data_IF_579662892314
#
_entry.id   IF_579662892314
#
_cell.length_a   1.000
_cell.length_b   1.000
_cell.length_c   1.000
_cell.angle_alpha   90.00
_cell.angle_beta   90.00
_cell.angle_gamma   90.00
#
_symmetry.space_group_name_H-M   'P 1'
#
loop_
_entity.id
_entity.type
_entity.pdbx_description
1 polymer ?
#
# COMPACT_ATOMS: atom_id res chain seq x y z
N UNK A 1 6.19 -9.08 16.82
CA UNK A 1 5.12 -7.92 16.26
C UNK A 1 4.12 -8.67 15.37
N UNK A 2 2.85 -8.65 15.63
CA UNK A 2 1.49 -8.50 15.41
C UNK A 2 1.24 -7.89 14.03
N UNK A 3 1.26 -8.30 12.66
CA UNK A 3 0.12 -7.61 11.86
C UNK A 3 -0.96 -7.65 11.23
N UNK A 4 -2.27 -7.26 11.48
CA UNK A 4 -3.13 -7.60 11.10
C UNK A 4 -3.31 -7.27 9.47
N UNK A 5 -4.05 -8.57 8.67
CA UNK A 5 -4.16 -7.96 7.23
C UNK A 5 -5.94 -8.51 7.35
N UNK A 6 -6.20 -7.51 6.54
CA UNK A 6 -7.54 -7.16 6.23
C UNK A 6 -8.38 -8.27 5.04
N UNK A 7 -9.10 -8.87 4.89
CA UNK A 7 -9.79 -9.29 4.34
C UNK A 7 -11.05 -8.53 4.20
N UNK A 8 -11.46 -8.10 2.72
CA UNK A 8 -12.70 -8.00 2.45
C UNK A 8 -13.25 -8.57 1.54
N UNK A 9 -14.72 -8.88 1.27
CA UNK A 9 -15.25 -9.71 0.16
C UNK A 9 -14.85 -9.07 -1.36
N UNK A 10 -13.99 -10.22 -2.25
CA UNK A 10 -13.41 -9.78 -2.80
C UNK A 10 -11.80 -8.98 -3.12
N UNK A 11 -11.23 -9.59 -1.70
CA UNK A 11 -9.50 -9.31 -1.28
C UNK A 11 -9.18 -10.66 -2.05
N UNK A 12 -7.95 -10.68 -2.93
CA UNK A 12 -7.45 -11.41 -2.97
C UNK A 12 -6.08 -12.04 -2.86
N UNK A 13 -4.84 -10.60 -2.23
CA UNK A 13 -3.61 -10.74 -2.08
C UNK A 13 -3.59 -10.73 -0.28
N UNK A 14 -4.84 -11.69 0.31
CA UNK A 14 -4.74 -11.40 1.74
C UNK A 14 -3.51 -12.51 2.18
N UNK A 15 -3.51 -13.34 1.89
CA UNK A 15 -2.84 -14.75 1.81
C UNK A 15 -1.27 -14.44 1.44
N UNK A 16 -1.13 -13.61 0.26
CA UNK A 16 0.01 -13.28 -0.05
C UNK A 16 1.33 -12.38 1.19
N UNK A 17 0.06 -11.34 1.40
CA UNK A 17 0.37 -10.11 2.21
C UNK A 17 0.90 -10.91 3.56
N UNK A 18 -0.23 -11.88 4.38
CA UNK A 18 0.35 -12.82 5.02
C UNK A 18 1.85 -13.80 5.29
N UNK A 19 1.68 -14.23 4.25
CA UNK A 19 3.36 -15.00 3.40
C UNK A 19 4.24 -13.88 3.80
N UNK A 20 4.28 -12.59 3.24
CA UNK A 20 5.21 -12.10 3.31
C UNK A 20 5.33 -10.99 4.30
N UNK A 21 4.26 -11.19 5.34
CA UNK A 21 4.42 -10.83 7.01
C UNK A 21 5.21 -11.70 7.76
N UNK A 22 4.71 -13.29 7.30
CA UNK A 22 5.52 -14.46 8.08
C UNK A 22 7.10 -14.57 7.57
N UNK A 23 7.20 -14.47 6.21
CA UNK A 23 8.60 -14.25 5.60
C UNK A 23 9.45 -13.60 6.26
N UNK A 24 8.87 -12.26 6.52
CA UNK A 24 10.02 -10.93 6.94
C UNK A 24 10.11 -11.25 8.76
N UNK A 25 9.71 -12.43 9.11
CA UNK A 25 9.68 -12.48 10.67
C UNK A 25 8.29 -12.00 11.48
N UNK A 26 7.77 -11.40 11.13
CA UNK A 26 6.33 -11.18 11.54
C UNK A 26 5.62 -12.10 11.77
N UNK A 27 4.41 -12.16 12.77
CA UNK A 27 2.92 -12.61 12.70
C UNK A 27 1.99 -12.04 12.47
N UNK A 28 1.59 -12.77 11.46
CA UNK A 28 0.08 -12.27 10.49
C UNK A 28 -1.06 -12.79 11.38
N UNK A 29 -1.73 -11.78 11.35
CA UNK A 29 -3.44 -12.18 12.36
C UNK A 29 -4.43 -11.69 11.08
N UNK A 30 -5.34 -12.28 10.56
CA UNK A 30 -6.37 -11.98 9.43
C UNK A 30 -7.38 -11.47 10.48
N UNK A 31 -7.53 -10.04 9.99
CA UNK A 31 -9.14 -9.65 10.28
C UNK A 31 -9.98 -9.41 9.32
N UNK A 32 -11.04 -9.96 9.98
CA UNK A 32 -12.42 -9.42 9.21
C UNK A 32 -13.20 -8.66 8.90
N UNK A 33 -13.06 -8.27 7.46
CA UNK A 33 -13.74 -6.37 7.47
C UNK A 33 -15.34 -6.52 8.13
N UNK A 34 -16.02 -7.46 8.85
CA UNK A 34 -17.08 -7.71 9.84
C UNK A 34 -16.74 -7.27 10.85
N UNK A 35 -15.54 -7.55 11.49
CA UNK A 35 -15.06 -7.85 12.48
C UNK A 35 -14.48 -5.99 13.48
N UNK A 36 -15.14 -5.45 14.50
CA UNK A 36 -14.59 -4.12 14.75
C UNK A 36 -13.46 -4.74 15.81
N UNK A 37 -12.58 -5.58 16.33
CA UNK A 37 -11.64 -5.71 16.94
C UNK A 37 -10.48 -6.21 16.05
N UNK A 38 -9.52 -5.39 16.51
CA UNK A 38 -8.46 -5.14 15.84
C UNK A 38 -6.95 -6.51 16.28
N UNK A 39 -7.69 -7.34 17.51
CA UNK A 39 -7.10 -8.24 18.22
C UNK A 39 -5.58 -8.03 18.99
N UNK A 40 -5.25 -7.10 18.93
CA UNK A 40 -4.12 -6.39 19.82
C UNK A 40 -3.08 -6.51 18.44
N UNK A 41 -3.36 -6.41 17.29
CA UNK A 41 -2.05 -6.01 15.96
C UNK A 41 -1.23 -4.78 16.71
N UNK A 42 -0.20 -4.48 16.61
CA UNK A 42 0.67 -3.42 16.32
C UNK A 42 0.61 -2.75 15.41
N UNK A 43 0.63 -3.70 13.93
CA UNK A 43 0.13 -2.80 12.32
C UNK A 43 -0.76 -3.52 11.72
N UNK A 44 -1.48 -2.67 10.39
CA UNK A 44 -2.42 -3.33 9.94
C UNK A 44 -1.65 -3.02 8.17
N UNK A 45 -2.05 -4.46 7.29
CA UNK A 45 -2.18 -4.15 5.94
C UNK A 45 -3.82 -4.27 5.30
N UNK A 46 -3.95 -3.39 4.33
CA UNK A 46 -5.13 -3.29 3.42
C UNK A 46 -4.72 -4.19 1.61
N UNK A 47 -4.93 -5.03 1.98
CA UNK A 47 -4.28 -5.93 0.68
C UNK A 47 -4.82 -5.60 -0.49
N UNK A 48 -4.54 -5.92 -1.67
CA UNK A 48 -5.11 -6.14 -3.00
C UNK A 48 -5.96 -6.57 -3.16
N UNK A 49 -6.71 -7.02 -4.67
CA UNK A 49 -7.93 -7.72 -4.92
C UNK A 49 -8.74 -6.49 -5.71
N UNK A 50 -10.41 -6.81 -5.76
CA UNK A 50 -11.06 -6.21 -5.90
C UNK A 50 -12.51 -6.17 -4.78
N UNK A 51 -11.89 -5.78 -3.62
CA UNK A 51 -13.35 -5.39 -2.52
C UNK A 51 -14.25 -4.66 -3.08
N UNK A 52 -15.25 -5.94 -2.33
CA UNK A 52 -16.86 -5.48 -2.84
C UNK A 52 -17.38 -5.46 -4.32
N UNK A 53 -16.12 -5.80 -5.23
CA UNK A 53 -16.37 -6.38 -6.88
C UNK A 53 -16.44 -4.62 -7.31
N UNK A 54 -15.53 -3.91 -6.85
CA UNK A 54 -14.94 -2.46 -6.88
C UNK A 54 -16.69 -1.78 -7.60
N UNK A 55 -17.58 -1.50 -7.04
CA UNK A 55 -18.79 -1.36 -7.47
C UNK A 55 -18.38 0.14 -6.87
N UNK A 56 -19.46 1.14 -7.72
CA UNK A 56 -19.59 2.66 -7.39
C UNK A 56 -17.82 3.45 -7.83
N UNK A 57 -16.52 3.18 -6.57
CA UNK A 57 -15.32 3.02 -7.36
C UNK A 57 -14.62 2.47 -6.72
N UNK A 58 -13.61 1.74 -7.01
CA UNK A 58 -12.35 0.82 -6.10
C UNK A 58 -11.99 1.59 -4.59
N UNK A 59 -12.51 0.33 -3.84
CA UNK A 59 -12.25 0.81 -2.53
C UNK A 59 -13.05 1.75 -1.52
N UNK A 60 -13.95 2.31 -2.37
CA UNK A 60 -15.26 3.17 -1.94
C UNK A 60 -16.55 2.62 -1.32
N UNK A 61 -16.45 1.46 -1.36
CA UNK A 61 -17.83 0.57 -0.63
C UNK A 61 -16.80 0.12 1.04
N UNK A 62 -15.58 -0.39 0.49
CA UNK A 62 -14.78 -0.94 1.66
C UNK A 62 -14.35 -0.24 2.98
N UNK A 63 -14.38 1.30 2.67
CA UNK A 63 -14.12 2.53 3.93
C UNK A 63 -14.99 2.17 5.00
N UNK A 64 -16.32 1.54 4.76
CA UNK A 64 -17.74 1.72 5.82
C UNK A 64 -17.85 0.32 6.04
N UNK A 65 -16.75 -0.72 5.82
CA UNK A 65 -16.98 -2.01 6.58
C UNK A 65 -16.55 -1.71 8.19
N UNK A 66 -16.68 -2.33 9.11
CA UNK A 66 -17.05 -2.34 10.37
C UNK A 66 -15.08 -2.32 10.90
N UNK A 67 -14.32 -3.04 10.40
CA UNK A 67 -13.09 -3.03 10.76
C UNK A 67 -12.55 -1.77 10.41
N UNK A 68 -12.81 -0.76 9.23
CA UNK A 68 -12.01 0.40 8.94
C UNK A 68 -12.11 1.60 9.94
N UNK A 69 -13.44 1.66 10.92
CA UNK A 69 -13.17 2.50 11.90
C UNK A 69 -12.08 2.12 13.16
N UNK A 70 -11.95 1.33 13.63
CA UNK A 70 -10.76 1.27 14.46
C UNK A 70 -9.43 1.34 13.66
N UNK A 71 -9.22 0.55 12.91
CA UNK A 71 -8.35 0.89 11.44
C UNK A 71 -8.04 2.21 11.86
N UNK A 72 -8.93 3.65 11.32
CA UNK A 72 -8.50 4.81 11.04
C UNK A 72 -8.19 5.22 12.27
N UNK A 73 -9.32 4.64 13.29
CA UNK A 73 -9.21 5.85 14.84
C UNK A 73 -6.96 5.10 15.03
N UNK A 74 -7.21 3.95 14.92
CA UNK A 74 -5.21 3.68 15.40
C UNK A 74 -4.11 4.24 14.58
N UNK A 75 -4.43 4.24 12.91
CA UNK A 75 -3.72 4.74 12.19
C UNK A 75 -3.42 6.34 12.82
N UNK A 76 -4.61 7.07 13.51
CA UNK A 76 -4.85 8.79 13.35
C UNK A 76 -3.72 8.34 14.98
N UNK A 77 -4.03 7.71 15.47
CA UNK A 77 -2.94 7.43 16.99
C UNK A 77 -1.76 6.92 16.45
N UNK A 78 -1.60 6.79 14.81
CA UNK A 78 0.51 6.84 14.77
C UNK A 78 0.65 5.27 15.18
N UNK A 79 -0.68 4.30 14.58
CA UNK A 79 -0.05 2.59 14.29
C UNK A 79 0.26 2.80 12.97
N UNK A 80 0.98 2.13 12.38
CA UNK A 80 1.48 1.41 10.48
C UNK A 80 0.22 1.14 10.08
N UNK A 81 0.28 1.62 8.78
CA UNK A 81 -1.06 1.03 7.76
C UNK A 81 -0.24 1.23 6.74
N UNK A 82 -0.40 0.03 6.09
CA UNK A 82 -0.19 0.00 4.50
C UNK A 82 -1.19 -0.55 3.86
N UNK A 83 -1.38 0.52 2.67
CA UNK A 83 -2.61 0.01 1.46
C UNK A 83 -1.75 -0.36 0.09
N UNK A 84 -1.85 -1.61 0.06
CA UNK A 84 -1.21 -2.22 -1.20
C UNK A 84 -2.64 -2.01 -2.29
N UNK A 85 -2.55 -1.70 -3.39
CA UNK A 85 -3.31 -1.62 -4.95
C UNK A 85 -4.62 -1.14 -4.40
N UNK A 86 -5.60 -2.54 -4.04
CA UNK A 86 -7.07 -2.09 -3.82
C UNK A 86 -6.79 -1.65 -2.21
N UNK A 87 -6.07 -1.62 -1.77
CA UNK A 87 -5.72 -1.21 -0.42
C UNK A 87 -5.44 0.24 -0.56
N UNK A 88 -4.71 0.69 -1.55
CA UNK A 88 -4.34 1.79 -1.46
C UNK A 88 -5.60 3.32 -1.45
N UNK A 89 -6.56 2.34 -2.83
CA UNK A 89 -7.76 2.99 -3.31
C UNK A 89 -8.41 2.81 -1.54
N UNK A 90 -8.51 2.46 -0.85
CA UNK A 90 -9.46 1.94 0.40
C UNK A 90 -8.70 3.20 1.62
N UNK A 91 -7.46 3.57 1.06
CA UNK A 91 -6.78 4.74 1.90
C UNK A 91 -7.57 5.96 1.56
N UNK A 92 -7.20 6.63 0.39
CA UNK A 92 -7.59 7.51 -0.43
C UNK A 92 -9.22 7.78 -0.64
N UNK A 93 -10.03 7.01 -0.21
CA UNK A 93 -11.37 7.16 -0.66
C UNK A 93 -11.72 6.88 0.95
N UNK A 94 -10.77 6.85 2.58
CA UNK A 94 -11.49 6.72 3.26
C UNK A 94 -10.40 7.93 4.32
N UNK A 95 -9.68 9.07 3.67
CA UNK A 95 -8.93 10.20 3.30
C UNK A 95 -7.91 10.46 4.39
N UNK A 96 -6.94 8.96 4.28
CA UNK A 96 -6.06 8.80 5.30
C UNK A 96 -4.81 9.34 4.44
N UNK A 97 -5.20 9.37 2.93
CA UNK A 97 -3.75 9.82 2.46
C UNK A 97 -4.86 10.38 1.15
N UNK A 98 -3.66 12.25 0.53
CA UNK A 98 -4.33 12.88 -0.30
C UNK A 98 -5.01 12.47 -1.65
N UNK A 99 -5.68 12.90 -2.72
CA UNK A 99 -5.64 11.97 -3.76
C UNK A 99 -6.91 11.38 -4.06
N UNK A 100 -6.98 10.60 -5.24
CA UNK A 100 -7.38 9.47 -6.03
C UNK A 100 -7.00 8.99 -6.79
N UNK A 101 -7.21 6.98 -6.57
CA UNK A 101 -7.01 6.41 -7.63
C UNK A 101 -8.37 6.60 -8.92
N UNK A 102 -7.75 6.84 -10.25
CA UNK A 102 -8.76 6.45 -11.04
C UNK A 102 -7.99 5.25 -12.52
N UNK A 103 -9.16 5.13 -13.16
CA UNK A 103 -8.98 4.46 -14.44
C UNK A 103 -7.53 4.38 -14.94
N UNK A 104 -6.86 3.37 -15.44
CA UNK A 104 -5.62 3.23 -16.57
C UNK A 104 -5.77 4.39 -17.23
N UNK A 105 -4.94 5.16 -17.96
CA UNK A 105 -4.71 6.32 -19.06
C UNK A 105 -5.25 5.40 -20.18
N UNK A 106 -4.99 4.03 -20.63
CA UNK A 106 -5.60 2.78 -21.46
C UNK A 106 -6.27 2.35 -21.91
N UNK A 107 -6.98 2.23 -20.55
CA UNK A 107 -8.12 1.65 -19.95
C UNK A 107 -7.97 0.23 -19.88
N UNK A 108 -6.57 -0.34 -19.79
CA UNK A 108 -6.73 -1.88 -19.93
C UNK A 108 -6.09 -2.12 -18.61
N UNK A 109 -6.45 -3.51 -18.12
CA UNK A 109 -5.47 -4.15 -16.69
C UNK A 109 -4.36 -4.21 -17.51
N UNK A 110 -3.28 -3.94 -16.46
CA UNK A 110 -1.86 -3.68 -16.59
C UNK A 110 -1.39 -5.10 -15.33
N UNK A 111 -0.48 -5.77 -16.01
CA UNK A 111 0.07 -6.67 -15.40
C UNK A 111 1.57 -7.46 -15.51
N UNK A 112 2.38 -6.61 -15.32
CA UNK A 112 3.86 -6.66 -15.64
C UNK A 112 4.82 -6.38 -14.05
N UNK A 113 5.92 -6.89 -14.56
CA UNK A 113 6.91 -6.39 -13.29
C UNK A 113 7.41 -4.81 -13.63
N UNK A 114 7.53 -4.13 -13.01
CA UNK A 114 7.64 -2.25 -12.59
C UNK A 114 8.99 -2.30 -11.86
N UNK A 115 9.76 -1.70 -12.72
CA UNK A 115 11.03 -0.87 -11.77
C UNK A 115 10.16 0.18 -10.99
N UNK A 116 10.89 0.52 -9.92
CA UNK A 116 10.58 1.80 -9.10
C UNK A 116 11.91 2.25 -8.42
N UNK A 117 11.37 3.50 -8.45
CA UNK A 117 12.62 4.32 -7.53
C UNK A 117 12.14 4.72 -5.99
N UNK A 118 12.51 4.31 -4.54
CA UNK A 118 12.14 4.92 -3.63
C UNK A 118 12.69 6.21 -3.51
N UNK A 119 11.67 7.20 -3.41
CA UNK A 119 11.86 8.81 -3.02
C UNK A 119 11.76 8.86 -1.36
N UNK A 120 11.22 8.36 -0.85
CA UNK A 120 11.20 8.43 0.50
C UNK A 120 11.91 7.28 1.36
N UNK A 121 12.63 7.19 1.86
CA UNK A 121 13.26 6.36 2.96
C UNK A 121 12.95 5.77 4.26
N UNK A 122 12.47 7.50 4.90
CA UNK A 122 11.45 7.56 6.12
C UNK A 122 10.47 7.36 6.76
N UNK A 123 9.90 6.09 6.17
CA UNK A 123 8.35 6.13 6.37
C UNK A 123 8.84 4.52 7.24
N UNK A 124 7.26 4.05 8.34
CA UNK A 124 7.36 2.87 8.45
C UNK A 124 7.69 2.09 8.09
N UNK A 125 7.19 2.10 6.30
CA UNK A 125 6.98 0.89 5.48
C UNK A 125 8.43 1.09 4.56
N UNK A 126 9.47 1.89 4.86
CA UNK A 126 10.13 2.36 3.76
C UNK A 126 11.65 2.12 4.37
N UNK A 127 11.58 2.20 5.78
CA UNK A 127 13.36 2.84 6.36
C UNK A 127 14.53 1.18 5.98
N UNK A 128 13.51 0.40 5.13
CA UNK A 128 14.40 -0.21 5.12
C UNK A 128 15.51 -0.45 3.82
N UNK A 129 15.09 0.65 2.97
CA UNK A 129 15.43 1.12 2.01
C UNK A 129 16.78 2.35 1.81
N UNK A 130 16.77 2.51 0.85
CA UNK A 130 18.13 3.71 0.55
C UNK A 130 17.45 5.08 -0.31
N UNK A 131 16.81 5.85 -0.15
CA UNK A 131 16.94 7.07 -1.11
C UNK A 131 17.11 6.70 -2.61
N UNK A 132 16.66 7.31 -3.28
CA UNK A 132 17.04 7.10 -4.78
C UNK A 132 17.45 5.25 -5.54
N UNK A 133 17.45 4.14 -4.27
CA UNK A 133 17.16 2.62 -4.53
C UNK A 133 16.17 2.16 -5.58
N UNK A 134 16.66 1.81 -6.48
CA UNK A 134 16.08 0.76 -8.00
C UNK A 134 15.36 -0.62 -6.90
N UNK A 135 14.01 -0.78 -7.48
CA UNK A 135 13.72 -1.89 -6.87
C UNK A 135 12.69 -2.59 -8.38
N UNK A 136 12.50 -3.83 -8.09
CA UNK A 136 11.47 -4.29 -8.98
C UNK A 136 10.48 -5.37 -8.43
N UNK A 137 9.21 -4.52 -8.52
CA UNK A 137 8.03 -5.32 -8.01
C UNK A 137 6.94 -5.40 -8.80
N UNK A 138 5.97 -6.49 -9.38
CA UNK A 138 4.76 -6.19 -9.43
C UNK A 138 3.80 -5.81 -9.98
N UNK A 139 3.39 -5.23 -10.94
CA UNK A 139 2.15 -3.80 -11.01
C UNK A 139 1.45 -4.83 -11.75
N UNK A 140 -0.09 -5.03 -11.17
CA UNK A 140 -1.11 -5.38 -11.74
C UNK A 140 -2.64 -4.34 -10.91
N UNK A 141 -3.04 -3.92 -12.03
CA UNK A 141 -4.29 -2.86 -11.47
C UNK A 141 -4.76 -2.49 -13.11
N UNK A 142 -6.21 -2.00 -13.37
CA UNK A 142 -7.14 -1.29 -14.07
C UNK A 142 -7.47 0.18 -13.31
N UNK A 143 -7.15 0.23 -12.19
CA UNK A 143 -7.64 1.44 -11.75
C UNK A 143 -5.98 2.25 -10.72
N UNK A 144 -4.92 2.47 -11.37
CA UNK A 144 -4.12 2.43 -10.71
C UNK A 144 -3.10 3.56 -11.04
N UNK A 145 -3.87 4.67 -11.77
CA UNK A 145 -3.26 6.09 -11.69
C UNK A 145 -3.89 6.91 -10.44
N UNK A 146 -3.13 7.06 -9.78
CA UNK A 146 -2.82 8.35 -8.53
C UNK A 146 -3.05 9.67 -9.26
N UNK A 147 -4.25 10.18 -8.86
CA UNK A 147 -4.60 12.02 -9.54
C UNK A 147 -4.67 12.78 -8.19
N UNK A 148 -3.77 14.23 -8.36
CA UNK A 148 -4.15 15.06 -7.20
C UNK A 148 -4.37 16.45 -7.94
N UNK A 149 -4.43 17.50 -7.46
CA UNK A 149 -4.44 18.53 -7.94
C UNK A 149 -3.02 19.00 -7.95
N UNK A 150 -2.76 20.16 -8.73
CA UNK A 150 -1.55 20.94 -8.59
C UNK A 150 -0.85 21.48 -7.16
N UNK A 151 -1.86 21.59 -6.11
CA UNK A 151 -1.35 22.02 -4.43
C UNK A 151 -0.93 20.71 -3.45
N UNK A 152 -1.76 19.37 -4.00
CA UNK A 152 -1.69 18.73 -2.90
C UNK A 152 -0.35 18.13 -3.92
N UNK A 153 0.13 18.46 -5.22
CA UNK A 153 1.35 17.63 -5.95
C UNK A 153 2.28 18.36 -5.11
N UNK A 154 2.48 20.02 -5.21
CA UNK A 154 3.48 20.65 -4.15
C UNK A 154 3.44 20.03 -2.77
N UNK A 155 2.66 20.02 -2.10
CA UNK A 155 2.47 19.64 -0.77
C UNK A 155 3.36 18.46 -0.80
N UNK A 156 2.44 17.32 -1.43
CA UNK A 156 3.51 15.80 -1.32
C UNK A 156 5.08 16.01 -1.90
N UNK A 157 5.79 16.84 -3.01
CA UNK A 157 6.65 17.19 -3.20
C UNK A 157 7.59 17.51 -2.19
N UNK A 158 7.05 18.92 -1.49
CA UNK A 158 7.75 19.64 -0.89
C UNK A 158 8.15 19.10 0.59
N UNK A 159 6.70 18.40 1.40
CA UNK A 159 7.00 17.59 2.24
C UNK A 159 8.01 16.42 2.26
N UNK A 160 8.31 15.55 0.65
CA UNK A 160 8.64 14.54 0.80
C UNK A 160 7.62 13.55 0.84
N UNK A 161 6.52 13.36 0.65
CA UNK A 161 5.75 12.75 0.98
C UNK A 161 5.11 11.43 -0.42
N UNK A 162 6.00 11.86 -1.32
CA UNK A 162 5.96 10.58 -2.28
C UNK A 162 7.18 9.52 -1.83
N UNK A 163 6.71 8.11 -1.79
CA UNK A 163 7.51 7.21 -1.24
C UNK A 163 8.16 6.26 -2.32
N UNK A 164 7.74 6.20 -3.48
CA UNK A 164 7.85 5.71 -4.48
C UNK A 164 7.77 6.17 -6.42
N UNK A 165 8.15 6.24 -7.07
CA UNK A 165 7.79 6.48 -8.73
C UNK A 165 8.05 5.50 -9.99
N UNK A 166 7.66 5.36 -10.01
CA UNK A 166 7.59 4.27 -11.68
C UNK A 166 8.71 4.94 -12.51
N UNK A 167 10.05 3.98 -12.94
CA UNK A 167 10.96 4.08 -13.77
C UNK A 167 10.51 3.85 -15.11
N UNK A 168 11.07 4.96 -15.83
CA UNK A 168 11.16 4.49 -17.33
C UNK A 168 9.39 5.19 -18.02
N UNK A 169 8.53 4.68 -18.58
CA UNK A 169 7.13 4.98 -19.11
C UNK A 169 6.15 4.76 -18.00
N UNK A 170 5.34 5.56 -17.97
CA UNK A 170 4.30 5.79 -17.16
C UNK A 170 3.15 4.73 -17.27
N UNK A 171 3.48 3.92 -16.55
CA UNK A 171 2.40 2.58 -16.91
C UNK A 171 0.76 2.83 -16.82
N UNK A 172 0.69 4.16 -15.69
CA UNK A 172 -1.18 3.36 -16.29
C UNK A 172 -1.41 5.24 -15.89
N UNK A 173 -0.73 5.98 -16.23
CA UNK A 173 -1.16 7.46 -16.32
C UNK A 173 -0.76 8.68 -14.86
N UNK A 174 -0.13 7.72 -13.99
CA UNK A 174 -0.55 8.23 -12.26
C UNK A 174 0.29 9.94 -12.55
N UNK A 175 -0.03 10.68 -12.04
CA UNK A 175 0.14 11.89 -11.99
C UNK A 175 2.14 11.82 -11.37
N UNK A 176 2.67 12.44 -12.23
CA UNK A 176 4.24 12.78 -11.74
C UNK A 176 4.75 11.23 -11.85
N UNK A 177 4.36 10.54 -12.28
CA UNK A 177 4.77 8.69 -12.06
C UNK A 177 4.82 8.22 -10.72
N UNK A 178 3.93 8.93 -10.17
CA UNK A 178 3.67 8.53 -8.81
C UNK A 178 3.21 7.49 -8.66
N UNK A 179 3.74 6.40 -8.04
CA UNK A 179 3.56 4.79 -7.47
C UNK A 179 2.97 4.86 -5.92
N UNK A 180 3.60 5.31 -4.81
CA UNK A 180 3.04 5.46 -3.76
C UNK A 180 3.48 6.66 -3.20
N UNK A 181 2.75 7.55 -2.06
CA UNK A 181 2.58 8.28 -1.33
C UNK A 181 2.33 7.78 0.28
N UNK A 182 3.32 8.53 1.18
CA UNK A 182 2.59 8.88 2.36
C UNK A 182 1.63 9.78 3.22
N UNK A 183 1.00 9.82 4.75
CA UNK A 183 0.53 11.12 5.12
C UNK A 183 1.93 11.87 5.66
N UNK A 184 1.38 12.65 6.05
CA UNK A 184 2.41 13.28 6.93
C UNK A 184 3.44 12.79 8.08
N UNK A 185 2.48 12.22 8.53
CA UNK A 185 3.32 11.16 9.97
C UNK A 185 4.70 10.38 9.60
N UNK A 186 3.99 9.63 8.09
CA UNK A 186 5.25 8.20 7.83
C UNK A 186 4.15 7.39 7.92
N UNK A 187 3.21 7.06 8.78
CA UNK A 187 2.51 5.91 9.31
C UNK A 187 1.75 5.29 8.39
N UNK A 188 0.87 6.12 7.46
CA UNK A 188 0.44 5.50 6.49
C UNK A 188 0.90 5.20 5.35
N UNK A 189 1.09 4.48 4.48
CA UNK A 189 1.52 4.14 3.10
C UNK A 189 0.29 3.23 2.16
N UNK A 190 0.49 4.25 0.93
CA UNK A 190 -0.28 3.66 0.16
C UNK A 190 0.16 3.51 -1.44
N UNK A 191 0.67 2.02 -1.50
CA UNK A 191 1.37 1.87 -3.15
C UNK A 191 0.95 0.93 -3.82
N UNK A 192 0.86 1.42 -5.25
CA UNK A 192 0.21 0.74 -6.12
C UNK A 192 0.79 -0.51 -6.44
N UNK A 193 2.32 -0.88 -6.67
CA UNK A 193 2.52 -2.64 -7.07
C UNK A 193 2.37 -3.14 -5.41
N UNK A 194 2.89 -4.41 -6.06
CA UNK A 194 2.54 -5.22 -4.95
C UNK A 194 4.41 -6.20 -4.23
N UNK A 195 4.52 -5.25 -3.45
CA UNK A 195 5.41 -5.59 -2.37
C UNK A 195 5.32 -7.22 -2.61
N UNK A 196 4.31 -7.63 -1.45
CA UNK A 196 3.97 -8.99 -1.12
C UNK A 196 4.16 -10.13 -2.41
N UNK A 197 4.59 -10.17 -3.50
CA UNK A 197 4.69 -10.96 -4.69
C UNK A 197 6.16 -11.07 -5.33
N UNK A 198 6.85 -9.93 -4.32
CA UNK A 198 8.71 -9.90 -4.52
C UNK A 198 9.25 -9.64 -3.21
N UNK A 199 8.75 -10.98 -2.48
CA UNK A 199 9.59 -11.24 -1.25
C UNK A 199 10.62 -12.29 -1.27
N UNK A 200 10.28 -13.25 -2.66
CA UNK A 200 11.84 -14.18 -2.73
C UNK A 200 11.77 -14.57 -4.12
N UNK A 201 12.96 -14.74 -4.54
CA UNK A 201 13.41 -14.78 -6.15
C UNK A 201 13.21 -16.11 -6.29
N UNK A 202 12.24 -17.16 -5.98
CA UNK A 202 12.15 -18.39 -6.18
C UNK A 202 10.38 -18.40 -6.95
N UNK A 203 9.86 -17.60 -6.39
CA UNK A 203 8.53 -17.20 -6.89
C UNK A 203 8.18 -15.79 -7.00
N UNK A 204 8.89 -14.89 -7.04
CA UNK A 204 8.99 -13.67 -7.54
C UNK A 204 10.04 -13.17 -8.81
N UNK A 205 9.49 -11.48 -9.20
CA UNK A 205 10.73 -11.39 -10.10
C UNK A 205 11.95 -10.94 -9.34
N UNK A 206 11.77 -10.90 -7.93
CA UNK A 206 13.18 -10.18 -6.82
C UNK A 206 12.38 -10.45 -5.56
N UNK A 207 13.12 -9.90 -4.47
CA UNK A 207 12.93 -10.36 -3.58
C UNK A 207 12.87 -8.71 -2.81
N UNK A 208 12.96 -7.93 -3.44
CA UNK A 208 12.92 -6.60 -3.01
C UNK A 208 12.03 -6.03 -2.31
N UNK A 209 10.44 -6.39 -2.82
CA UNK A 209 9.64 -6.05 -1.73
C UNK A 209 9.84 -6.85 -0.42
N UNK A 210 10.62 -7.34 0.36
CA UNK A 210 10.85 -7.73 1.44
C UNK A 210 10.98 -6.95 2.23
N UNK A 211 11.85 -5.17 1.31
CA UNK A 211 12.02 -4.76 2.37
C UNK A 211 10.81 -3.62 3.16
N UNK A 212 9.70 -3.84 2.57
CA UNK A 212 8.46 -3.02 2.88
C UNK A 212 8.23 -3.85 4.24
N UNK A 213 8.00 -4.90 4.38
CA UNK A 213 8.03 -5.74 5.78
C UNK A 213 8.59 -5.93 6.73
N UNK A 214 10.03 -6.04 6.33
CA UNK A 214 10.90 -5.83 6.90
C UNK A 214 11.19 -4.29 7.99
N UNK A 215 10.75 -3.19 7.17
CA UNK A 215 10.48 -2.24 7.70
C UNK A 215 9.94 -1.54 8.77
N UNK A 216 8.83 -2.04 8.91
CA UNK A 216 7.50 -1.87 9.44
C UNK A 216 8.09 -3.07 10.50
N UNK A 217 8.81 -4.02 10.86
CA UNK A 217 9.22 -5.02 12.03
C UNK A 217 10.08 -3.61 12.88
N UNK A 218 11.34 -3.33 12.46
CA UNK A 218 12.15 -2.66 12.81
C UNK A 218 11.96 -1.27 13.33
N UNK A 219 11.03 -0.28 12.86
CA UNK A 219 10.20 0.69 13.12
C UNK A 219 9.82 0.89 14.71
N UNK A 220 9.18 -0.95 15.00
CA UNK A 220 8.62 -0.80 16.28
C UNK A 220 9.90 -1.48 17.61
N UNK A 221 10.97 -1.86 17.25
CA UNK A 221 11.98 -2.22 17.80
C UNK A 221 12.97 -0.90 18.66
N UNK A 222 12.15 0.33 18.34
CA UNK A 222 12.91 1.38 19.05
C UNK A 222 11.50 1.89 20.36
#
# INVERSE_FOLDING_TARGET
MKIGVVTFPGTLDDRDAARAVNHAGGEAVALWHNDADLHGVDAVILPGGFSYGDYLRCGAISRFSPVMEPIIKAAQGGMPLLGICNGFQVLAEAHLIPGALTRNHELHFLCRDQKLTIENANTAWTSSFTQGQEVLIPLKNGEGAYMCDDETLAMLEGEGRIIARYVGENPNGSRNLIAGITNERGNIVGLMPHPEHAIDSLTGPSADGLGFFTSVLKAMVK
#
